data_IF_074823544245
#
_entry.id   IF_074823544245
#
_cell.length_a   1.000
_cell.length_b   1.000
_cell.length_c   1.000
_cell.angle_alpha   90.00
_cell.angle_beta   90.00
_cell.angle_gamma   90.00
#
_symmetry.space_group_name_H-M   'P 1'
#
loop_
_entity.id
_entity.type
_entity.pdbx_description
1 polymer ?
#
# COMPACT_ATOMS: atom_id res chain seq x y z
N UNK A 1 21.85 71.05 6.03
CA UNK A 1 22.69 69.59 6.35
C UNK A 1 22.52 68.58 5.34
N UNK A 2 23.42 68.06 4.54
CA UNK A 2 24.60 68.09 4.95
C UNK A 2 24.23 66.28 5.60
N UNK A 3 24.98 65.21 5.46
CA UNK A 3 25.96 64.67 4.28
C UNK A 3 25.48 62.96 4.61
N UNK A 4 25.68 62.50 3.25
CA UNK A 4 26.82 61.99 2.53
C UNK A 4 27.45 60.82 3.23
N UNK A 5 26.81 59.35 2.66
CA UNK A 5 26.93 58.02 2.76
C UNK A 5 28.86 58.26 2.37
N UNK A 6 29.93 57.22 2.96
CA UNK A 6 30.69 56.56 1.89
C UNK A 6 31.16 55.64 2.88
N UNK A 7 32.05 53.82 2.94
CA UNK A 7 32.95 53.58 2.97
C UNK A 7 32.66 52.16 3.92
N UNK A 8 32.58 51.35 3.46
CA UNK A 8 33.41 49.40 3.98
C UNK A 8 33.79 49.41 2.69
N UNK A 9 35.00 48.67 2.20
CA UNK A 9 35.65 47.77 1.11
C UNK A 9 36.50 46.62 2.19
N UNK A 10 35.90 45.59 2.32
CA UNK A 10 36.94 44.69 3.39
C UNK A 10 36.28 43.13 2.66
N UNK A 11 36.27 42.61 1.58
CA UNK A 11 36.03 41.63 1.14
C UNK A 11 36.45 40.98 0.31
N UNK A 12 38.12 41.83 0.00
CA UNK A 12 39.06 41.55 -1.52
C UNK A 12 40.16 40.65 -0.64
N UNK A 13 40.58 40.87 0.95
CA UNK A 13 41.55 40.41 1.40
C UNK A 13 41.78 39.21 2.29
N UNK A 14 40.51 38.40 2.23
CA UNK A 14 40.64 36.94 2.79
C UNK A 14 40.58 35.87 1.92
N UNK A 15 40.25 36.34 0.08
CA UNK A 15 40.73 34.97 -0.67
C UNK A 15 41.86 34.58 -0.84
N UNK A 16 42.72 35.94 -0.40
CA UNK A 16 44.28 35.97 -1.00
C UNK A 16 45.16 34.96 0.24
N UNK A 17 44.61 35.07 1.02
CA UNK A 17 45.47 34.52 2.42
C UNK A 17 45.19 32.88 2.44
N UNK A 18 43.51 32.30 1.83
CA UNK A 18 42.99 30.81 1.97
C UNK A 18 44.54 30.34 0.76
N UNK A 19 44.10 30.86 -0.61
CA UNK A 19 45.06 30.14 -0.94
C UNK A 19 46.29 30.45 -0.77
N UNK A 20 47.14 30.91 -0.72
CA UNK A 20 48.82 30.56 -0.04
C UNK A 20 48.92 29.62 1.33
N UNK A 21 47.87 29.50 2.02
CA UNK A 21 48.36 27.98 3.22
C UNK A 21 47.88 26.53 2.61
N UNK A 22 47.21 26.49 1.33
CA UNK A 22 46.92 25.26 0.52
C UNK A 22 48.24 24.80 0.09
N UNK A 23 48.82 25.73 -0.50
CA UNK A 23 49.83 25.44 -1.45
C UNK A 23 51.41 24.72 -0.47
N UNK A 24 51.50 25.33 1.07
CA UNK A 24 52.07 25.01 1.77
C UNK A 24 52.11 23.80 2.07
N UNK A 25 50.77 23.01 2.30
CA UNK A 25 50.41 22.09 3.22
C UNK A 25 50.80 20.87 2.01
N UNK A 26 50.82 21.21 0.66
CA UNK A 26 50.92 19.75 -0.31
C UNK A 26 52.37 19.88 -0.29
N UNK A 27 53.17 20.69 -0.19
CA UNK A 27 54.82 20.72 -0.08
C UNK A 27 55.22 19.98 1.42
N UNK A 28 54.34 19.93 2.31
CA UNK A 28 54.94 19.13 2.88
C UNK A 28 54.78 17.91 3.18
N UNK A 29 54.02 17.20 3.11
CA UNK A 29 53.29 15.75 2.60
C UNK A 29 54.26 15.62 1.92
N UNK A 30 54.59 15.97 0.67
CA UNK A 30 55.32 14.88 -0.07
C UNK A 30 57.14 14.82 0.38
N UNK A 31 57.30 15.53 1.49
CA UNK A 31 58.43 15.85 2.30
C UNK A 31 58.41 14.59 3.23
N UNK A 32 57.45 14.30 3.83
CA UNK A 32 57.23 12.85 4.67
C UNK A 32 57.37 11.44 4.19
N UNK A 33 56.75 12.05 3.00
CA UNK A 33 56.54 10.27 2.18
C UNK A 33 58.45 9.75 1.56
N UNK A 34 59.42 10.72 1.36
CA UNK A 34 60.37 10.62 1.38
C UNK A 34 60.81 10.09 2.23
N UNK A 35 60.77 10.44 3.44
CA UNK A 35 61.41 10.08 4.38
C UNK A 35 60.76 8.20 5.58
N UNK A 36 59.96 7.83 5.16
CA UNK A 36 59.66 6.71 5.61
C UNK A 36 60.03 5.29 4.44
N UNK A 37 60.27 6.13 3.18
CA UNK A 37 60.99 5.01 1.95
C UNK A 37 62.60 4.90 2.34
N UNK A 38 63.11 5.54 2.95
CA UNK A 38 64.31 5.57 3.50
C UNK A 38 64.70 4.82 4.48
N UNK A 39 63.84 4.30 5.59
CA UNK A 39 63.60 3.92 7.09
C UNK A 39 63.97 2.21 6.45
N UNK A 40 63.20 2.00 5.60
CA UNK A 40 63.43 -0.16 5.23
C UNK A 40 64.50 -0.84 4.53
N UNK A 41 65.74 0.02 4.46
CA UNK A 41 66.85 -0.82 4.02
C UNK A 41 68.21 -1.21 4.62
N UNK A 42 68.16 -0.85 6.25
CA UNK A 42 69.11 -1.57 7.12
C UNK A 42 68.42 -2.33 8.01
N UNK A 43 68.40 -3.69 7.97
CA UNK A 43 69.03 -4.22 9.21
C UNK A 43 69.35 -6.26 9.34
N UNK A 44 70.43 -6.64 9.43
CA UNK A 44 70.86 -7.88 8.87
C UNK A 44 70.21 -9.45 9.03
N UNK A 45 70.21 -10.20 8.67
CA UNK A 45 69.57 -11.61 8.74
C UNK A 45 70.57 -12.33 9.27
N UNK A 46 70.10 -13.27 10.49
CA UNK A 46 70.23 -14.90 10.98
C UNK A 46 69.72 -15.73 9.94
N UNK A 47 70.68 -16.57 9.67
CA UNK A 47 70.05 -17.85 8.77
C UNK A 47 69.28 -19.17 9.33
N UNK A 48 69.31 -19.25 10.58
CA UNK A 48 68.59 -20.89 11.04
C UNK A 48 67.49 -20.45 12.19
N UNK A 49 67.36 -19.14 12.07
CA UNK A 49 65.66 -19.03 12.02
C UNK A 49 64.70 -18.94 10.98
N UNK A 50 64.88 -19.05 9.66
CA UNK A 50 64.39 -19.22 8.55
C UNK A 50 63.79 -20.53 8.60
N UNK A 51 65.11 -21.49 8.30
CA UNK A 51 64.42 -22.75 8.30
C UNK A 51 62.86 -23.24 9.32
N UNK A 52 62.89 -22.84 9.99
CA UNK A 52 61.57 -23.10 11.01
C UNK A 52 60.54 -23.12 10.88
N UNK A 53 60.86 -21.10 10.62
CA UNK A 53 59.75 -20.68 10.31
C UNK A 53 58.71 -20.63 9.13
N UNK A 54 59.69 -21.02 7.79
CA UNK A 54 59.20 -21.58 6.93
C UNK A 54 58.28 -22.57 6.53
N UNK A 55 58.67 -23.80 7.38
CA UNK A 55 57.32 -24.90 7.29
C UNK A 55 56.28 -24.97 8.41
N UNK A 56 56.47 -23.77 9.25
CA UNK A 56 55.14 -23.20 10.20
C UNK A 56 54.02 -22.48 9.38
N UNK A 57 54.81 -21.40 8.48
CA UNK A 57 54.30 -20.70 7.89
C UNK A 57 53.62 -21.35 6.65
N UNK A 58 54.30 -22.23 6.03
CA UNK A 58 53.84 -23.26 4.77
C UNK A 58 52.40 -23.79 5.94
N UNK A 59 52.67 -24.42 6.54
CA UNK A 59 51.58 -25.15 7.25
C UNK A 59 50.21 -24.68 7.03
N UNK A 60 50.36 -23.25 8.20
CA UNK A 60 49.32 -22.34 8.36
C UNK A 60 48.89 -21.45 7.54
N UNK A 61 49.45 -21.28 5.85
CA UNK A 61 48.97 -20.87 5.27
C UNK A 61 48.19 -21.89 4.50
N UNK A 62 48.56 -23.18 4.39
CA UNK A 62 47.75 -24.20 3.96
C UNK A 62 46.26 -24.70 4.75
N UNK A 63 46.33 -24.28 6.15
CA UNK A 63 44.98 -24.65 6.69
C UNK A 63 43.98 -23.34 6.03
N UNK A 64 44.84 -22.17 5.81
CA UNK A 64 43.72 -20.47 5.93
C UNK A 64 43.32 -20.61 4.60
N UNK A 65 44.34 -21.38 3.88
CA UNK A 65 43.46 -21.07 2.06
C UNK A 65 42.58 -22.54 2.30
N UNK A 66 42.58 -23.44 2.63
CA UNK A 66 41.91 -24.22 2.18
C UNK A 66 40.11 -23.78 3.20
N UNK A 67 40.55 -23.35 4.25
CA UNK A 67 39.62 -22.64 4.46
C UNK A 67 38.68 -21.22 3.57
N UNK A 68 39.79 -20.25 3.62
CA UNK A 68 39.51 -19.38 2.85
C UNK A 68 38.36 -19.46 1.46
N UNK A 69 39.03 -20.82 0.79
CA UNK A 69 38.55 -21.24 -0.23
C UNK A 69 37.28 -22.11 -0.28
N UNK A 70 36.85 -22.62 0.92
CA UNK A 70 35.72 -22.99 1.53
C UNK A 70 34.22 -22.14 1.72
N UNK A 71 35.39 -21.40 2.34
CA UNK A 71 34.20 -19.75 2.56
C UNK A 71 34.12 -18.99 1.72
N UNK A 72 34.52 -18.85 0.67
CA UNK A 72 34.09 -17.85 -0.56
C UNK A 72 33.37 -18.90 -1.26
N UNK A 73 33.38 -19.77 -1.76
CA UNK A 73 32.67 -21.35 -2.31
C UNK A 73 30.92 -20.52 -1.89
N UNK A 74 31.24 -21.22 -0.65
CA UNK A 74 29.95 -20.86 0.36
C UNK A 74 29.19 -19.56 -0.14
N UNK A 75 30.20 -18.85 0.10
CA UNK A 75 30.04 -17.29 -0.04
C UNK A 75 29.06 -16.93 -1.33
N UNK A 76 29.57 -17.37 -2.45
CA UNK A 76 29.17 -17.34 -3.69
C UNK A 76 27.90 -18.28 -3.90
N UNK A 77 27.73 -19.26 -3.46
CA UNK A 77 26.39 -19.86 -3.44
C UNK A 77 25.56 -18.94 -3.10
N UNK A 78 25.35 -18.54 -1.48
CA UNK A 78 25.02 -17.71 -0.74
C UNK A 78 24.10 -16.55 -1.49
N UNK A 79 25.23 -15.91 -2.32
CA UNK A 79 25.43 -14.99 -3.74
C UNK A 79 24.21 -14.90 -4.59
N UNK A 80 24.21 -16.44 -4.85
CA UNK A 80 23.60 -17.38 -6.06
C UNK A 80 22.19 -17.04 -5.68
N UNK A 81 21.84 -17.55 -4.77
CA UNK A 81 20.21 -17.98 -3.92
C UNK A 81 20.01 -16.94 -3.83
N UNK A 82 20.63 -15.37 -3.56
CA UNK A 82 20.09 -14.26 -3.12
C UNK A 82 19.48 -13.70 -4.48
N UNK A 83 20.91 -13.59 -5.55
CA UNK A 83 20.25 -13.11 -6.45
C UNK A 83 19.05 -14.00 -7.66
N UNK A 84 19.27 -15.44 -7.23
CA UNK A 84 18.05 -15.87 -7.84
C UNK A 84 16.51 -15.49 -6.87
N UNK A 85 16.55 -15.24 -5.92
CA UNK A 85 15.72 -14.97 -5.28
C UNK A 85 15.16 -13.40 -5.44
N UNK A 86 16.37 -12.56 -5.60
CA UNK A 86 15.77 -11.18 -6.40
C UNK A 86 15.30 -11.04 -7.91
N UNK A 87 15.71 -11.97 -8.33
CA UNK A 87 14.97 -12.14 -9.65
C UNK A 87 13.93 -12.99 -10.03
N UNK A 88 13.41 -13.69 -9.17
CA UNK A 88 12.29 -14.50 -8.97
C UNK A 88 11.03 -13.45 -8.58
N UNK A 89 11.59 -12.35 -7.19
CA UNK A 89 10.96 -11.39 -6.85
C UNK A 89 10.46 -10.32 -8.10
N UNK A 90 11.64 -9.82 -8.93
CA UNK A 90 11.03 -8.75 -9.78
C UNK A 90 10.39 -9.36 -10.74
N UNK A 91 11.04 -10.45 -11.68
CA UNK A 91 9.86 -11.63 -12.18
C UNK A 91 8.26 -11.71 -11.60
N UNK A 92 8.16 -11.73 -10.93
CA UNK A 92 7.27 -11.70 -9.52
C UNK A 92 6.30 -10.53 -9.81
N UNK A 93 6.88 -9.22 -9.55
CA UNK A 93 6.93 -7.74 -9.37
C UNK A 93 6.13 -7.25 -10.56
N UNK A 94 6.29 -7.92 -11.70
CA UNK A 94 5.92 -7.71 -12.77
C UNK A 94 4.77 -8.11 -12.67
N UNK A 95 3.74 -7.47 -12.53
CA UNK A 95 1.92 -7.33 -11.87
C UNK A 95 1.40 -8.07 -13.33
N UNK A 96 1.26 -9.29 -14.16
CA UNK A 96 0.30 -9.62 -15.27
C UNK A 96 -0.59 -9.05 -14.38
N UNK A 97 -1.48 -7.94 -14.69
CA UNK A 97 -2.90 -7.76 -14.52
C UNK A 97 -3.93 -8.79 -15.46
N UNK A 98 -4.56 -9.67 -15.35
CA UNK A 98 -5.31 -10.46 -15.88
C UNK A 98 -6.24 -9.79 -16.70
N UNK A 99 -6.49 -10.15 -17.78
CA UNK A 99 -7.66 -9.37 -18.66
C UNK A 99 -8.96 -9.07 -18.38
N UNK A 100 -9.03 -9.81 -17.02
CA UNK A 100 -10.97 -9.29 -16.14
C UNK A 100 -10.41 -8.86 -15.16
N UNK A 101 -9.45 -8.46 -15.02
CA UNK A 101 -8.71 -7.23 -13.67
C UNK A 101 -8.61 -5.98 -14.02
N UNK A 102 -8.54 -5.84 -15.77
CA UNK A 102 -7.85 -4.53 -16.26
C UNK A 102 -9.49 -4.13 -16.05
N UNK A 103 -9.80 -2.59 -15.90
CA UNK A 103 -11.31 -2.08 -16.01
C UNK A 103 -10.46 -0.38 -16.59
N UNK A 104 -11.36 -0.02 -17.61
CA UNK A 104 -11.07 1.24 -17.69
C UNK A 104 -12.71 2.32 -17.01
N UNK A 105 -11.95 3.22 -16.44
CA UNK A 105 -12.69 4.06 -15.67
C UNK A 105 -13.70 5.19 -16.58
N UNK A 106 -13.09 5.70 -17.32
CA UNK A 106 -14.07 6.40 -18.23
C UNK A 106 -14.98 5.47 -19.20
N UNK A 107 -15.32 4.26 -19.61
CA UNK A 107 -16.42 4.01 -20.04
C UNK A 107 -17.03 2.97 -18.76
N UNK A 108 -16.76 3.20 -17.20
CA UNK A 108 -17.76 3.02 -16.01
C UNK A 108 -18.41 4.49 -16.01
N UNK A 109 -17.83 5.56 -16.39
CA UNK A 109 -17.80 6.95 -15.99
C UNK A 109 -18.76 7.53 -16.75
N UNK A 110 -19.08 7.32 -17.84
CA UNK A 110 -20.35 7.35 -19.51
C UNK A 110 -20.55 6.21 -19.39
N UNK A 111 -20.63 4.60 -18.41
CA UNK A 111 -21.67 4.06 -18.86
C UNK A 111 -23.52 4.15 -18.13
N UNK A 112 -23.85 2.72 -18.66
CA UNK A 112 -25.26 2.74 -18.41
C UNK A 112 -25.42 2.95 -17.06
N UNK A 113 -26.45 3.30 -16.69
CA UNK A 113 -27.19 3.55 -15.39
C UNK A 113 -28.20 2.24 -14.89
N UNK A 114 -27.57 1.57 -13.96
CA UNK A 114 -28.34 0.61 -13.71
C UNK A 114 -28.78 0.58 -11.85
N UNK A 115 -30.06 1.12 -12.22
CA UNK A 115 -30.76 1.30 -10.72
C UNK A 115 -31.47 0.32 -10.44
N UNK A 116 -31.41 0.11 -8.98
CA UNK A 116 -32.26 -0.84 -8.17
C UNK A 116 -32.67 -0.30 -6.48
N UNK A 117 -34.33 -0.37 -6.58
CA UNK A 117 -35.01 -0.13 -5.84
C UNK A 117 -35.03 -1.86 -4.70
N UNK A 118 -34.88 -1.65 -3.59
CA UNK A 118 -34.84 -2.23 -2.75
C UNK A 118 -35.74 -2.37 -1.14
N UNK A 119 -36.32 -3.48 -0.95
CA UNK A 119 -36.90 -3.83 0.78
C UNK A 119 -36.04 -4.56 1.57
N UNK A 120 -36.29 -3.92 2.89
CA UNK A 120 -35.33 -5.20 3.45
C UNK A 120 -36.08 -5.05 5.04
N UNK A 121 -36.08 -6.42 5.57
CA UNK A 121 -36.54 -5.80 7.07
C UNK A 121 -35.52 -5.80 8.43
N UNK A 122 -35.99 -5.28 8.99
CA UNK A 122 -34.85 -5.23 10.06
C UNK A 122 -35.43 -5.48 11.24
N UNK A 123 -35.20 -6.56 12.31
CA UNK A 123 -35.47 -7.10 13.40
C UNK A 123 -34.73 -6.18 14.38
N UNK A 124 -35.93 -5.48 15.20
CA UNK A 124 -34.99 -5.19 16.64
C UNK A 124 -35.84 -5.89 17.67
N UNK A 125 -34.89 -6.96 18.62
CA UNK A 125 -35.13 -8.04 19.47
C UNK A 125 -35.82 -6.89 20.69
N UNK A 126 -35.01 -6.04 21.10
CA UNK A 126 -35.83 -4.98 22.18
C UNK A 126 -35.64 -3.31 21.82
N UNK A 127 -36.21 -2.82 21.18
CA UNK A 127 -36.72 -1.21 20.76
C UNK A 127 -36.82 -0.10 22.17
N UNK A 128 -36.08 0.94 22.00
CA UNK A 128 -36.10 1.38 23.72
C UNK A 128 -37.30 2.03 23.40
N UNK A 129 -38.64 2.24 24.10
CA UNK A 129 -39.76 3.03 23.83
C UNK A 129 -39.78 4.89 23.73
N UNK A 130 -38.68 5.32 24.16
CA UNK A 130 -37.96 6.44 24.85
C UNK A 130 -37.45 7.50 23.51
N UNK A 131 -37.58 6.68 22.53
CA UNK A 131 -36.52 7.35 21.34
C UNK A 131 -36.92 7.32 20.42
N UNK A 132 -38.01 7.00 19.36
CA UNK A 132 -38.56 6.38 18.13
C UNK A 132 -37.93 7.65 16.92
N UNK A 133 -38.40 8.83 17.13
CA UNK A 133 -37.68 9.74 16.39
C UNK A 133 -36.29 9.90 15.88
N UNK A 134 -35.26 9.53 17.04
CA UNK A 134 -33.60 9.68 16.42
C UNK A 134 -33.37 8.47 16.43
N UNK A 135 -34.22 7.31 16.60
CA UNK A 135 -33.57 6.05 16.13
C UNK A 135 -34.06 5.94 15.01
N UNK A 136 -34.72 6.49 14.42
CA UNK A 136 -34.96 6.28 12.87
C UNK A 136 -34.05 6.71 12.05
N UNK A 137 -33.60 8.78 12.11
CA UNK A 137 -32.28 8.90 11.41
C UNK A 137 -31.09 8.46 12.09
N UNK A 138 -30.73 7.41 13.33
CA UNK A 138 -29.56 7.12 13.46
C UNK A 138 -29.56 5.60 12.80
N UNK A 139 -30.95 4.73 12.71
CA UNK A 139 -31.08 3.59 11.36
C UNK A 139 -30.88 3.93 10.03
N UNK A 140 -31.36 4.53 9.85
CA UNK A 140 -31.26 5.24 8.29
C UNK A 140 -29.80 5.54 8.23
N UNK A 141 -28.66 6.48 8.93
CA UNK A 141 -27.34 6.47 8.72
C UNK A 141 -26.63 5.31 8.74
N UNK A 142 -26.70 4.43 9.77
CA UNK A 142 -26.23 3.20 10.00
C UNK A 142 -26.60 2.17 8.42
N UNK A 143 -27.80 2.17 8.46
CA UNK A 143 -28.34 1.23 7.50
C UNK A 143 -27.48 2.16 5.81
N UNK A 144 -27.68 3.00 5.98
CA UNK A 144 -26.83 3.66 4.65
C UNK A 144 -25.83 3.39 4.45
N UNK A 145 -24.90 3.69 5.32
CA UNK A 145 -23.13 3.33 5.61
C UNK A 145 -23.06 1.61 5.12
N UNK A 146 -23.62 1.10 5.70
CA UNK A 146 -23.93 -0.41 6.19
C UNK A 146 -24.37 -1.06 4.07
N UNK A 147 -25.17 -0.12 3.66
CA UNK A 147 -25.43 -0.83 2.24
C UNK A 147 -24.17 -0.28 1.24
N UNK A 148 -23.41 1.07 1.73
CA UNK A 148 -22.41 1.52 0.68
C UNK A 148 -20.99 0.66 0.99
N UNK A 149 -20.78 0.33 2.51
CA UNK A 149 -19.75 -0.59 2.44
C UNK A 149 -19.73 -1.88 1.65
N UNK A 150 -20.99 -2.52 1.88
CA UNK A 150 -21.26 -4.13 0.99
C UNK A 150 -20.87 -4.09 -0.40
N UNK A 151 -21.22 -2.38 -0.55
CA UNK A 151 -21.08 -2.81 -2.48
C UNK A 151 -19.93 -2.02 -3.00
N UNK A 152 -19.95 -1.24 -2.33
CA UNK A 152 -18.05 -0.57 -2.68
C UNK A 152 -16.81 -1.57 -2.14
N UNK A 153 -16.96 -2.34 -1.31
CA UNK A 153 -16.07 -3.45 -0.74
C UNK A 153 -16.24 -4.75 -1.42
N UNK A 154 -17.38 -4.86 -2.73
CA UNK A 154 -17.46 -6.12 -3.35
C UNK A 154 -16.51 -6.06 -4.55
N UNK A 155 -15.65 -7.23 -4.54
CA UNK A 155 -14.84 -7.34 -5.43
C UNK A 155 -15.32 -7.67 -7.16
N UNK A 156 -16.84 -8.14 -6.55
CA UNK A 156 -17.47 -7.91 -8.15
C UNK A 156 -18.57 -6.92 -8.26
N UNK A 157 -18.44 -5.70 -7.74
CA UNK A 157 -19.65 -5.05 -7.58
C UNK A 157 -18.98 -3.64 -7.34
N UNK A 158 -17.85 -3.47 -6.38
CA UNK A 158 -17.29 -2.19 -6.02
C UNK A 158 -16.83 -0.66 -7.41
N UNK A 159 -16.50 -1.82 -8.02
CA UNK A 159 -16.22 -1.00 -9.15
C UNK A 159 -16.91 -0.08 -10.32
N UNK A 160 -18.45 -0.71 -10.32
CA UNK A 160 -19.56 0.04 -10.36
C UNK A 160 -20.24 0.62 -9.79
N UNK A 161 -19.93 0.44 -8.20
CA UNK A 161 -21.16 1.53 -7.48
C UNK A 161 -21.06 2.71 -7.53
N UNK A 162 -21.85 3.83 -7.49
CA UNK A 162 -21.74 4.75 -7.10
C UNK A 162 -22.61 5.19 -6.02
N UNK A 163 -23.67 4.96 -5.45
CA UNK A 163 -24.26 5.30 -4.32
C UNK A 163 -25.19 4.34 -3.36
N UNK A 164 -25.95 4.18 -2.95
CA UNK A 164 -26.62 3.60 -1.69
C UNK A 164 -27.63 5.18 -1.11
N UNK A 165 -28.88 4.76 -0.81
CA UNK A 165 -29.57 5.56 -0.42
C UNK A 165 -31.28 4.70 0.58
N UNK A 166 -31.05 5.19 1.54
CA UNK A 166 -31.74 5.13 2.29
C UNK A 166 -33.14 5.65 2.27
N UNK A 167 -34.16 5.64 1.74
CA UNK A 167 -35.66 6.65 0.82
C UNK A 167 -36.66 6.31 2.34
N UNK A 168 -36.51 5.29 2.75
CA UNK A 168 -38.03 5.14 3.99
C UNK A 168 -37.82 3.95 4.95
N UNK A 169 -38.33 4.16 5.97
CA UNK A 169 -38.83 3.14 7.04
C UNK A 169 -39.74 3.12 7.77
N UNK A 170 -40.60 1.65 7.59
CA UNK A 170 -41.90 1.35 7.73
C UNK A 170 -42.02 0.70 9.58
N UNK A 171 -42.34 1.80 10.12
CA UNK A 171 -42.27 0.97 11.97
C UNK A 171 -43.17 0.03 11.75
N UNK A 172 -44.20 0.22 11.08
CA UNK A 172 -45.36 -1.21 11.23
C UNK A 172 -45.16 -2.34 10.69
N UNK A 173 -43.82 -2.32 9.95
CA UNK A 173 -43.56 -3.63 9.49
C UNK A 173 -42.17 -4.20 9.35
N UNK A 174 -41.80 -3.20 10.38
CA UNK A 174 -40.15 -3.01 10.55
C UNK A 174 -39.01 -2.84 9.33
N UNK A 175 -39.62 -2.29 8.31
CA UNK A 175 -39.05 -2.85 6.95
C UNK A 175 -38.52 -1.15 6.56
N UNK A 176 -37.08 -1.55 5.65
CA UNK A 176 -36.79 -0.86 5.09
C UNK A 176 -36.69 -0.31 3.66
N UNK A 177 -36.95 0.88 3.36
CA UNK A 177 -36.54 1.23 1.56
C UNK A 177 -35.68 1.86 1.05
N UNK A 178 -34.72 1.22 0.16
CA UNK A 178 -33.40 1.87 -0.76
C UNK A 178 -33.58 1.61 -1.47
N UNK A 179 -32.35 2.65 -1.99
CA UNK A 179 -32.05 2.74 -3.53
C UNK A 179 -30.15 2.91 -3.87
N UNK A 180 -30.14 1.57 -4.45
CA UNK A 180 -28.85 1.78 -5.21
C UNK A 180 -28.63 2.11 -6.71
N UNK A 181 -27.47 2.52 -7.01
CA UNK A 181 -26.84 3.17 -8.33
C UNK A 181 -25.75 2.54 -8.45
N UNK A 182 -25.90 2.19 -9.78
CA UNK A 182 -24.59 1.67 -10.61
C UNK A 182 -24.62 1.93 -11.86
N UNK A 183 -23.02 2.54 -12.15
CA UNK A 183 -22.59 2.60 -13.68
C UNK A 183 -21.68 1.51 -14.31
N UNK A 184 -22.44 1.08 -15.05
CA UNK A 184 -21.99 0.25 -16.24
C UNK A 184 -21.00 0.28 -17.19
N UNK A 185 -19.76 -0.23 -17.64
CA UNK A 185 -19.78 -0.07 -18.81
C UNK A 185 -20.56 -0.52 -20.03
N UNK A 186 -20.81 0.15 -21.33
CA UNK A 186 -21.92 -0.27 -22.50
C UNK A 186 -21.54 -1.93 -22.95
N UNK A 187 -22.09 -2.84 -22.20
CA UNK A 187 -21.62 -4.08 -22.36
C UNK A 187 -22.58 -5.22 -22.48
N UNK A 188 -22.34 -6.29 -23.04
CA UNK A 188 -23.46 -7.15 -23.63
C UNK A 188 -24.15 -7.71 -22.74
N UNK A 189 -25.20 -8.25 -23.19
CA UNK A 189 -26.72 -8.43 -22.28
C UNK A 189 -26.00 -9.55 -21.39
N UNK A 190 -25.15 -10.59 -21.56
CA UNK A 190 -24.91 -11.51 -20.77
C UNK A 190 -24.06 -10.94 -19.49
N UNK A 191 -22.84 -9.86 -19.72
CA UNK A 191 -22.75 -9.01 -18.61
C UNK A 191 -23.97 -8.71 -17.62
N UNK A 192 -25.01 -8.42 -18.06
CA UNK A 192 -25.62 -7.51 -17.06
C UNK A 192 -26.77 -8.84 -16.99
N UNK A 193 -26.67 -10.24 -17.13
CA UNK A 193 -27.35 -11.18 -16.95
C UNK A 193 -26.74 -11.63 -15.88
N UNK A 194 -24.81 -12.18 -15.64
CA UNK A 194 -24.46 -12.94 -15.07
C UNK A 194 -23.57 -11.87 -13.80
N UNK A 195 -23.53 -10.45 -14.31
CA UNK A 195 -22.76 -9.50 -13.38
C UNK A 195 -23.91 -8.37 -12.72
N UNK A 196 -24.43 -8.57 -13.40
CA UNK A 196 -25.38 -7.01 -13.20
C UNK A 196 -26.92 -6.97 -12.78
N UNK A 197 -27.39 -8.97 -12.60
CA UNK A 197 -28.55 -8.66 -12.47
C UNK A 197 -29.15 -8.61 -10.99
N UNK A 198 -30.62 -8.66 -11.10
CA UNK A 198 -31.45 -7.78 -9.94
C UNK A 198 -30.96 -9.05 -8.88
N UNK A 199 -30.90 -10.60 -9.55
CA UNK A 199 -30.28 -11.29 -8.28
C UNK A 199 -29.01 -11.39 -7.95
N UNK A 200 -27.96 -11.21 -8.73
CA UNK A 200 -26.81 -11.25 -8.31
C UNK A 200 -26.63 -9.86 -7.17
N UNK A 201 -26.97 -8.57 -7.71
CA UNK A 201 -26.85 -7.52 -6.96
C UNK A 201 -27.77 -8.15 -5.32
N UNK A 202 -28.78 -8.78 -5.68
CA UNK A 202 -29.63 -8.88 -4.04
C UNK A 202 -28.94 -9.81 -3.59
N UNK A 203 -28.14 -11.08 -3.86
CA UNK A 203 -27.27 -11.95 -3.10
C UNK A 203 -26.34 -11.52 -2.43
N UNK A 204 -25.69 -10.49 -2.99
CA UNK A 204 -24.47 -9.94 -2.65
C UNK A 204 -24.74 -9.35 -1.23
N UNK A 205 -25.86 -8.35 -1.72
CA UNK A 205 -26.13 -7.48 0.11
C UNK A 205 -26.86 -8.81 0.78
N UNK A 206 -27.36 -10.24 0.69
CA UNK A 206 -27.89 -11.45 1.21
C UNK A 206 -26.79 -12.04 1.80
N UNK A 207 -25.53 -12.55 1.36
CA UNK A 207 -24.15 -12.73 1.87
C UNK A 207 -23.77 -12.01 2.74
N UNK A 208 -23.17 -10.62 2.52
CA UNK A 208 -22.97 -9.73 3.22
C UNK A 208 -23.99 -9.97 5.23
N UNK A 209 -24.82 -10.35 4.74
CA UNK A 209 -25.78 -10.00 6.25
C UNK A 209 -25.56 -11.57 6.31
N UNK A 210 -25.59 -12.58 6.32
CA UNK A 210 -25.15 -13.90 6.41
C UNK A 210 -23.91 -13.75 7.49
N UNK A 211 -22.86 -13.22 6.80
CA UNK A 211 -21.56 -12.92 7.28
C UNK A 211 -21.28 -11.80 8.57
N UNK A 212 -22.14 -11.05 8.48
CA UNK A 212 -22.10 -9.99 9.67
C UNK A 212 -23.79 -9.48 9.93
N UNK A 213 -24.37 -9.94 10.83
CA UNK A 213 -25.90 -9.90 10.89
C UNK A 213 -26.47 -8.86 11.36
N UNK A 214 -25.54 -8.19 12.24
CA UNK A 214 -25.71 -7.37 13.71
C UNK A 214 -25.28 -5.62 13.41
N UNK A 215 -25.58 -5.08 13.46
CA UNK A 215 -26.10 -3.65 13.37
C UNK A 215 -25.90 -2.87 15.00
N UNK A 216 -25.16 -1.79 14.82
CA UNK A 216 -25.09 -1.35 16.36
C UNK A 216 -25.94 -0.12 16.03
N UNK A 217 -27.74 -0.44 16.49
CA UNK A 217 -28.19 0.91 16.86
C UNK A 217 -28.40 1.29 18.03
N UNK A 218 -28.61 2.63 18.60
CA UNK A 218 -28.93 3.23 19.85
C UNK A 218 -30.25 3.05 19.60
N UNK A 219 -30.67 2.86 20.93
CA UNK A 219 -32.32 2.23 20.75
C UNK A 219 -32.79 0.68 20.62
N UNK A 220 -31.91 0.12 19.90
CA UNK A 220 -32.42 -1.19 19.68
C UNK A 220 -31.19 -2.12 19.67
N UNK A 221 -31.09 -2.68 21.06
CA UNK A 221 -30.45 -4.12 21.57
C UNK A 221 -30.61 -4.79 20.57
N UNK A 222 -29.34 -5.32 19.65
CA UNK A 222 -29.22 -6.25 18.63
C UNK A 222 -30.70 -6.36 17.48
N UNK A 223 -30.08 -5.65 17.24
CA UNK A 223 -30.69 -5.19 15.59
C UNK A 223 -30.31 -5.88 14.35
N UNK A 224 -30.92 -6.89 13.77
CA UNK A 224 -30.20 -7.42 12.79
C UNK A 224 -31.36 -7.51 11.56
N UNK A 225 -30.74 -7.62 10.72
CA UNK A 225 -31.11 -8.13 9.02
C UNK A 225 -31.91 -8.94 8.41
N UNK A 226 -32.83 -8.98 8.53
CA UNK A 226 -33.84 -10.88 7.59
C UNK A 226 -33.02 -10.53 6.24
N UNK A 227 -31.58 -11.98 5.81
CA UNK A 227 -31.25 -11.42 4.72
C UNK A 227 -32.67 -12.40 3.73
N UNK A 228 -33.73 -13.08 3.87
CA UNK A 228 -34.82 -13.25 3.12
C UNK A 228 -35.64 -12.65 2.70
N UNK A 229 -35.82 -11.44 3.59
CA UNK A 229 -36.67 -10.50 3.26
C UNK A 229 -36.24 -9.76 1.86
N UNK A 230 -34.84 -9.41 2.12
CA UNK A 230 -34.32 -8.70 0.95
C UNK A 230 -34.79 -9.18 -0.28
N UNK A 231 -35.50 -8.19 -1.22
CA UNK A 231 -35.74 -8.07 -2.41
C UNK A 231 -35.78 -6.96 -2.89
N UNK A 232 -34.90 -7.14 -4.39
CA UNK A 232 -34.84 -5.77 -5.19
C UNK A 232 -35.83 -5.55 -6.20
N UNK A 233 -35.74 -4.71 -7.10
CA UNK A 233 -36.81 -3.93 -8.23
C UNK A 233 -36.29 -3.37 -9.17
N UNK A 234 -35.64 -3.40 -10.59
CA UNK A 234 -35.22 -2.00 -11.34
C UNK A 234 -35.96 -1.33 -11.43
N UNK A 235 -35.36 0.28 -11.24
CA UNK A 235 -35.85 1.38 -11.64
C UNK A 235 -35.82 1.76 -13.34
N UNK A 236 -37.11 1.71 -12.99
CA UNK A 236 -37.52 2.09 -15.01
C UNK A 236 -37.06 3.48 -15.04
N UNK A 237 -36.50 3.92 -15.82
CA UNK A 237 -35.99 5.63 -15.75
C UNK A 237 -37.11 6.01 -16.69
N UNK A 238 -38.19 6.80 -15.71
CA UNK A 238 -38.87 7.42 -15.90
C UNK A 238 -38.32 8.81 -17.49
N UNK A 239 -38.44 8.52 -18.33
CA UNK A 239 -38.08 9.63 -19.44
C UNK A 239 -39.38 10.43 -19.39
N UNK A 240 -38.85 11.75 -18.84
CA UNK A 240 -39.66 13.17 -18.85
C UNK A 240 -38.98 13.94 -19.55
#
# INVERSE_FOLDING_TARGET
MEARNSHVSEQGHQSIELGNLRKKEEEEEEREEEKEAVSTLTEPLNPEAQEKKTDVWRSCFKTVFWKCKLWMIISFIFLFLIFVIILSLILYSGRYIDEDEYWDSESIASGIRCNFSGILKIHCTKPDPLLPNLTYNLLSENLNKRLTDVYIFSPALGRYFLSAEVISFSAENSTASYHLWFSVPPETEEFMKFRMSKTFVMNVLRQSIYDQNEMDIPGCTNATMDPTSVSLSEMEDTEG
#
